data_IF_717696970281
#
_entry.id   IF_717696970281
#
_cell.length_a   1.000
_cell.length_b   1.000
_cell.length_c   1.000
_cell.angle_alpha   90.00
_cell.angle_beta   90.00
_cell.angle_gamma   90.00
#
_symmetry.space_group_name_H-M   'P 1'
#
loop_
_entity.id
_entity.type
_entity.pdbx_description
1 polymer ?
#
# COMPACT_ATOMS: atom_id res chain seq x y z
N UNK A 1 -15.02 -10.18 18.55
CA UNK A 1 -14.09 -10.06 20.12
C UNK A 1 -13.16 -9.49 19.04
N UNK A 2 -12.40 -8.20 19.81
CA UNK A 2 -11.17 -7.78 19.45
C UNK A 2 -10.16 -8.49 20.81
N UNK A 3 -9.27 -8.79 19.66
CA UNK A 3 -7.93 -9.58 19.97
C UNK A 3 -7.08 -8.74 20.53
N UNK A 4 -7.05 -7.19 20.89
CA UNK A 4 -6.07 -6.10 21.00
C UNK A 4 -4.62 -6.83 20.53
N UNK A 5 -4.51 -7.15 19.08
CA UNK A 5 -3.05 -7.40 18.76
C UNK A 5 -2.41 -5.84 18.05
N UNK A 6 -3.16 -5.19 17.75
CA UNK A 6 -2.29 -3.88 18.13
C UNK A 6 -2.50 -2.61 19.05
N UNK A 7 -3.13 -2.97 19.92
CA UNK A 7 -3.24 -2.09 21.41
C UNK A 7 -1.58 -1.07 21.45
N UNK A 8 -1.62 0.09 21.39
CA UNK A 8 -1.24 1.05 21.68
C UNK A 8 -0.10 1.15 20.25
N UNK A 9 -0.51 0.60 19.07
CA UNK A 9 0.48 0.58 18.05
C UNK A 9 0.03 1.77 17.38
N UNK A 10 0.82 2.63 16.79
CA UNK A 10 0.67 3.88 15.58
C UNK A 10 1.14 3.38 14.17
N UNK A 11 0.17 3.95 13.33
CA UNK A 11 0.18 3.44 12.11
C UNK A 11 -0.11 4.77 10.94
N UNK A 12 0.22 4.65 10.16
CA UNK A 12 0.22 5.30 8.90
C UNK A 12 -1.24 4.48 7.69
N UNK A 13 -1.68 4.71 7.23
CA UNK A 13 -2.39 3.80 6.29
C UNK A 13 -3.06 4.89 4.86
N UNK A 14 -2.27 4.51 3.82
CA UNK A 14 -2.52 5.02 2.28
C UNK A 14 -3.23 4.58 1.81
N UNK A 15 -4.33 5.13 1.04
CA UNK A 15 -4.91 4.57 -0.08
C UNK A 15 -6.31 4.23 0.29
N UNK A 16 -6.92 4.73 1.25
CA UNK A 16 -8.18 4.68 1.53
C UNK A 16 -9.00 5.45 1.17
N UNK A 17 -9.51 4.78 0.09
CA UNK A 17 -10.74 5.71 -0.49
C UNK A 17 -12.19 5.29 -0.30
N UNK A 18 -12.66 4.17 -0.57
CA UNK A 18 -14.06 3.98 -0.24
C UNK A 18 -14.17 2.47 0.83
N UNK A 19 -15.54 2.08 1.10
CA UNK A 19 -15.57 1.17 1.84
C UNK A 19 -15.21 -0.14 0.66
N UNK A 20 -14.98 -0.27 -0.49
CA UNK A 20 -14.46 -1.19 -1.18
C UNK A 20 -12.95 -1.11 -0.99
N UNK A 21 -12.58 -0.57 -0.74
CA UNK A 21 -10.70 -0.92 -0.93
C UNK A 21 -10.49 -1.45 0.47
N UNK A 22 -9.11 -1.90 -0.19
CA UNK A 22 -8.60 -3.15 0.95
C UNK A 22 -8.21 -1.94 2.11
N UNK A 23 -7.54 -1.19 1.92
CA UNK A 23 -7.02 -0.26 2.37
C UNK A 23 -8.07 0.27 3.82
N UNK A 24 -9.49 0.67 3.51
CA UNK A 24 -10.41 0.84 4.60
C UNK A 24 -10.38 -0.22 5.27
N UNK A 25 -10.87 -1.36 4.78
CA UNK A 25 -10.84 -2.49 5.75
C UNK A 25 -9.92 -3.01 6.47
N UNK A 26 -8.51 -3.01 5.95
CA UNK A 26 -7.49 -2.49 7.15
C UNK A 26 -7.25 -1.97 8.01
N UNK A 27 -7.79 -1.02 8.07
CA UNK A 27 -7.50 0.47 8.83
C UNK A 27 -8.65 0.14 9.84
N UNK A 28 -10.05 -0.34 9.22
CA UNK A 28 -10.99 -0.24 10.64
C UNK A 28 -10.33 -1.90 11.32
N UNK A 29 -10.16 -2.66 10.74
CA UNK A 29 -9.68 -3.49 11.48
C UNK A 29 -8.45 -3.39 12.33
N UNK A 30 -7.76 -2.07 11.88
CA UNK A 30 -6.39 -2.38 12.98
C UNK A 30 -6.84 -1.52 13.96
N UNK A 31 -8.02 -0.25 13.42
CA UNK A 31 -8.67 0.46 14.49
C UNK A 31 -9.07 -0.70 16.04
N UNK A 32 -10.32 -1.85 15.28
CA UNK A 32 -10.63 -2.48 16.11
C UNK A 32 -9.60 -3.30 17.09
N UNK A 33 -8.54 -3.58 16.58
CA UNK A 33 -7.40 -4.17 17.22
C UNK A 33 -6.30 -3.26 17.96
N UNK A 34 -7.01 -2.05 18.26
CA UNK A 34 -6.72 -1.02 19.86
C UNK A 34 -5.45 0.17 18.81
N UNK A 35 -5.13 0.09 17.76
CA UNK A 35 -4.24 0.59 17.06
C UNK A 35 -4.67 2.03 16.95
N UNK A 36 -4.17 3.29 16.83
CA UNK A 36 -4.11 4.48 16.66
C UNK A 36 -3.56 4.70 15.34
N UNK A 37 -4.16 5.82 14.41
CA UNK A 37 -3.73 5.24 12.90
C UNK A 37 -4.01 6.41 12.35
N UNK A 38 -3.36 7.17 11.22
CA UNK A 38 -3.21 8.35 10.81
C UNK A 38 -3.95 7.81 9.22
N UNK A 39 -4.58 8.43 8.42
CA UNK A 39 -5.40 7.99 7.13
C UNK A 39 -4.56 9.23 6.31
N UNK A 40 -4.43 8.90 4.96
CA UNK A 40 -3.99 9.51 3.75
C UNK A 40 -4.17 8.96 2.62
N UNK A 41 -4.49 9.99 1.65
CA UNK A 41 -4.92 9.78 0.14
C UNK A 41 -4.11 10.92 -0.43
N UNK A 42 -3.89 10.54 -2.18
CA UNK A 42 -4.05 12.01 -2.75
C UNK A 42 -4.96 13.22 -2.50
N UNK A 43 -4.63 14.56 -2.40
CA UNK A 43 -5.24 15.52 -2.22
C UNK A 43 -7.03 15.76 -2.97
N UNK A 44 -6.70 15.10 -4.65
CA UNK A 44 -7.92 14.86 -5.65
C UNK A 44 -8.42 13.45 -4.75
N UNK A 45 -8.14 12.81 -4.27
CA UNK A 45 -8.74 11.68 -3.28
C UNK A 45 -9.64 11.83 -2.64
N UNK A 46 -9.34 12.92 -1.61
CA UNK A 46 -9.84 13.16 -0.12
C UNK A 46 -11.41 14.09 -0.42
N UNK A 47 -11.14 14.87 -2.21
CA UNK A 47 -12.60 15.39 -2.64
C UNK A 47 -13.57 14.56 -3.15
N UNK A 48 -12.84 13.56 -3.03
CA UNK A 48 -14.37 12.56 -3.70
C UNK A 48 -14.93 11.75 -2.78
N UNK A 49 -14.31 12.32 -0.92
CA UNK A 49 -15.32 12.18 -0.23
C UNK A 49 -15.85 11.43 0.97
N UNK A 50 -15.09 9.82 0.74
CA UNK A 50 -15.66 8.64 1.52
C UNK A 50 -14.94 8.87 2.71
N UNK A 51 -13.73 9.25 2.56
CA UNK A 51 -12.60 9.06 3.99
C UNK A 51 -12.64 9.66 4.56
N UNK A 52 -13.30 10.99 5.06
CA UNK A 52 -13.38 11.33 6.02
C UNK A 52 -14.76 10.39 7.11
N UNK A 53 -15.74 9.41 6.56
CA UNK A 53 -16.54 8.57 6.91
C UNK A 53 -15.91 7.83 7.76
N UNK A 54 -14.69 7.16 7.37
CA UNK A 54 -13.55 6.16 7.70
C UNK A 54 -12.84 6.74 9.22
N UNK A 55 -12.65 8.08 8.67
CA UNK A 55 -11.99 8.75 10.29
C UNK A 55 -12.74 8.71 11.60
N UNK A 56 -14.27 8.69 11.11
CA UNK A 56 -15.27 9.30 11.86
C UNK A 56 -15.62 6.94 12.44
N UNK A 57 -15.42 6.01 11.96
CA UNK A 57 -15.29 5.01 12.16
C UNK A 57 -14.27 4.58 12.75
N UNK A 58 -12.72 5.13 12.83
CA UNK A 58 -12.01 4.47 13.64
C UNK A 58 -11.87 6.06 14.46
N UNK A 59 -12.65 6.27 14.94
CA UNK A 59 -12.76 7.15 16.48
C UNK A 59 -11.81 8.89 16.18
N UNK A 60 -12.46 9.07 14.83
CA UNK A 60 -11.61 10.32 14.34
C UNK A 60 -10.36 10.68 14.13
N UNK A 61 -9.90 9.75 13.13
CA UNK A 61 -8.40 9.52 13.32
C UNK A 61 -8.43 10.61 12.45
N UNK A 62 -6.65 11.55 12.44
CA UNK A 62 -6.51 12.23 11.02
C UNK A 62 -6.52 11.76 9.72
N UNK A 63 -7.31 12.61 9.03
CA UNK A 63 -6.80 12.60 7.44
C UNK A 63 -5.79 13.72 7.35
N UNK A 64 -4.71 13.51 6.75
CA UNK A 64 -3.60 14.14 6.36
C UNK A 64 -3.33 14.08 4.57
N UNK A 65 -3.36 14.64 4.06
CA UNK A 65 -3.76 14.94 2.14
C UNK A 65 -2.14 14.46 1.91
N UNK A 66 -1.53 13.44 1.19
CA UNK A 66 -0.16 13.87 0.62
C UNK A 66 -0.25 13.14 -0.97
N UNK A 67 0.27 13.83 -1.54
CA UNK A 67 0.73 13.40 -3.03
C UNK A 67 1.65 12.51 -2.69
N UNK A 68 2.07 10.90 -2.91
CA UNK A 68 2.94 10.09 -2.93
C UNK A 68 4.17 10.57 -3.99
N UNK A 69 3.90 11.17 -5.08
CA UNK A 69 5.18 11.65 -5.86
C UNK A 69 5.65 13.03 -5.27
N UNK A 70 5.26 13.72 -3.86
CA UNK A 70 5.73 14.78 -3.90
C UNK A 70 6.42 14.63 -2.45
N UNK A 71 7.35 14.96 -2.43
CA UNK A 71 8.69 14.24 -1.27
C UNK A 71 8.05 15.99 -0.31
N UNK A 72 7.55 16.54 -0.23
CA UNK A 72 7.62 17.87 0.48
C UNK A 72 6.15 17.27 1.75
N UNK A 73 5.16 17.24 0.77
CA UNK A 73 3.76 16.38 1.00
C UNK A 73 3.89 15.56 2.34
N UNK A 74 5.02 14.20 1.80
CA UNK A 74 5.68 13.03 2.52
C UNK A 74 6.45 13.74 3.43
N UNK A 75 6.63 14.88 3.98
CA UNK A 75 7.90 14.97 5.09
C UNK A 75 6.72 15.57 5.82
N UNK A 76 5.50 16.45 5.37
CA UNK A 76 4.83 17.28 6.18
C UNK A 76 3.44 16.05 6.61
N UNK A 77 3.44 14.80 6.06
CA UNK A 77 2.65 13.79 6.67
C UNK A 77 3.12 13.31 7.67
N UNK A 78 4.29 12.93 7.48
CA UNK A 78 5.16 11.54 9.03
C UNK A 78 5.26 12.83 9.53
N UNK A 79 5.28 14.29 9.47
CA UNK A 79 5.88 15.46 10.38
C UNK A 79 4.18 15.39 11.66
N UNK A 80 3.66 15.68 10.72
CA UNK A 80 2.32 15.41 11.23
C UNK A 80 1.63 14.65 12.24
N UNK A 81 1.53 13.21 11.08
CA UNK A 81 1.83 11.81 12.39
C UNK A 81 2.45 11.75 13.32
N UNK A 82 4.09 11.88 13.47
CA UNK A 82 4.72 11.55 14.57
C UNK A 82 4.30 12.79 15.89
N UNK A 83 3.80 14.16 15.44
CA UNK A 83 3.01 14.95 16.17
C UNK A 83 2.08 14.52 16.74
N UNK A 84 1.31 13.64 16.00
CA UNK A 84 -0.14 13.46 16.86
C UNK A 84 0.47 12.07 17.56
N UNK A 85 0.57 11.17 17.13
CA UNK A 85 1.26 9.97 17.83
C UNK A 85 2.05 10.47 18.98
N UNK A 86 2.60 11.27 19.17
CA UNK A 86 3.59 11.83 20.06
C UNK A 86 4.96 11.14 20.10
N UNK A 87 5.35 10.35 18.81
CA UNK A 87 6.26 9.25 19.08
C UNK A 87 6.16 8.94 17.45
N UNK A 88 7.65 8.03 16.93
CA UNK A 88 7.52 7.61 15.54
C UNK A 88 6.32 6.77 15.31
N UNK A 89 6.45 6.10 14.37
CA UNK A 89 4.81 5.52 13.85
C UNK A 89 5.44 3.79 13.92
N UNK A 90 4.78 3.09 14.11
CA UNK A 90 5.26 1.28 14.42
C UNK A 90 4.34 0.63 12.80
N UNK A 91 3.73 1.54 12.42
CA UNK A 91 3.34 0.62 10.74
C UNK A 91 3.27 1.28 9.91
N UNK A 92 3.17 0.64 8.52
CA UNK A 92 2.77 1.61 7.29
C UNK A 92 2.03 0.31 6.59
N UNK A 93 1.17 0.71 6.11
CA UNK A 93 0.05 0.33 4.58
C UNK A 93 -0.10 0.96 3.61
N UNK A 94 0.93 0.41 2.70
CA UNK A 94 1.16 0.85 1.38
C UNK A 94 0.17 0.56 0.72
N UNK A 95 -1.09 1.09 0.27
CA UNK A 95 -2.02 0.29 -0.73
C UNK A 95 -2.31 1.31 -1.65
N UNK A 96 -1.80 1.75 -2.45
CA UNK A 96 -1.78 2.37 -3.78
C UNK A 96 -1.14 1.76 -5.06
N UNK A 97 -2.11 2.16 -6.17
CA UNK A 97 -2.13 1.89 -7.41
C UNK A 97 -2.90 2.49 -8.73
N UNK A 98 -2.41 2.71 -9.30
CA UNK A 98 -3.24 3.64 -10.72
C UNK A 98 -2.86 3.07 -11.94
N UNK A 99 -3.25 2.75 -12.97
CA UNK A 99 -3.35 2.99 -14.63
C UNK A 99 -3.81 3.02 -15.40
N UNK A 100 -3.42 3.74 -15.85
CA UNK A 100 -4.12 4.73 -17.19
C UNK A 100 -4.55 3.52 -18.02
N UNK A 101 -3.80 3.22 -18.99
CA UNK A 101 -3.45 1.82 -19.59
C UNK A 101 -4.53 1.02 -19.25
N UNK A 102 -4.57 0.12 -18.56
CA UNK A 102 -5.38 -0.89 -17.86
C UNK A 102 -6.68 0.06 -17.78
N UNK A 103 -6.90 1.02 -17.63
CA UNK A 103 -8.37 1.89 -17.42
C UNK A 103 -8.80 2.27 -18.75
N UNK A 104 -7.69 2.10 -20.08
CA UNK A 104 -8.43 3.00 -21.12
C UNK A 104 -8.59 1.68 -21.97
N UNK A 105 -8.23 0.26 -21.63
CA UNK A 105 -8.13 -1.12 -22.32
C UNK A 105 -7.34 -1.45 -23.79
N UNK A 106 -6.17 -0.29 -22.71
CA UNK A 106 -4.94 -0.61 -24.01
C UNK A 106 -4.22 -2.35 -23.85
N UNK A 107 -3.86 -2.35 -25.25
CA UNK A 107 -2.73 -3.96 -25.27
C UNK A 107 -2.07 -3.65 -24.50
N UNK A 108 -1.04 -4.29 -24.03
CA UNK A 108 0.33 -4.55 -23.74
C UNK A 108 1.15 -4.38 -24.90
N UNK A 109 1.14 -4.53 -25.90
CA UNK A 109 1.99 -4.37 -27.00
C UNK A 109 1.68 -2.99 -27.58
N UNK A 110 0.45 -2.07 -27.32
CA UNK A 110 0.34 -1.27 -27.73
C UNK A 110 -0.16 -0.10 -26.46
N UNK A 111 0.69 0.18 -25.43
CA UNK A 111 0.81 0.89 -24.33
C UNK A 111 1.28 2.23 -24.50
N UNK A 112 0.46 3.28 -23.83
CA UNK A 112 1.11 4.50 -24.01
C UNK A 112 2.07 4.44 -22.89
N UNK A 113 3.23 4.51 -23.36
CA UNK A 113 4.72 4.83 -22.81
C UNK A 113 4.44 6.39 -21.66
N UNK A 114 3.89 7.36 -21.88
CA UNK A 114 3.66 8.10 -20.61
C UNK A 114 2.99 7.93 -19.35
N UNK A 115 1.64 7.30 -19.88
CA UNK A 115 1.20 6.51 -19.21
C UNK A 115 1.15 5.66 -18.40
N UNK A 116 2.15 4.50 -18.83
CA UNK A 116 3.28 3.57 -17.86
C UNK A 116 3.99 4.29 -17.20
N UNK A 117 4.83 5.30 -17.62
CA UNK A 117 5.63 6.01 -16.48
C UNK A 117 5.06 6.60 -15.32
N UNK A 118 3.95 7.41 -15.52
CA UNK A 118 3.14 7.53 -14.30
C UNK A 118 2.48 6.03 -13.59
N UNK A 119 2.13 5.27 -14.35
CA UNK A 119 1.48 3.76 -13.88
C UNK A 119 2.71 3.36 -12.37
N UNK A 120 4.25 3.45 -13.02
CA UNK A 120 5.50 3.04 -12.34
C UNK A 120 5.66 3.74 -11.35
N UNK A 121 5.47 5.20 -11.37
CA UNK A 121 5.74 6.21 -10.40
C UNK A 121 5.00 5.99 -9.38
N UNK A 122 3.53 6.05 -9.36
CA UNK A 122 2.60 6.02 -8.56
C UNK A 122 2.57 5.02 -8.46
N UNK A 123 2.30 3.81 -8.83
CA UNK A 123 2.32 2.48 -8.13
C UNK A 123 3.57 1.80 -7.84
N UNK A 124 4.46 2.35 -7.87
CA UNK A 124 5.99 1.07 -7.42
C UNK A 124 6.86 2.57 -6.84
N UNK A 125 7.13 3.53 -7.39
CA UNK A 125 8.23 4.36 -7.22
C UNK A 125 7.60 5.11 -5.85
N UNK A 126 6.15 5.54 -6.01
CA UNK A 126 5.98 6.13 -4.50
C UNK A 126 6.11 5.17 -2.89
N UNK A 127 6.16 3.71 -2.99
CA UNK A 127 7.10 3.34 -2.13
C UNK A 127 8.32 3.53 -1.69
N UNK A 128 9.28 3.83 -2.36
CA UNK A 128 10.28 3.87 -2.54
C UNK A 128 10.65 5.60 -1.76
N UNK A 129 9.53 6.37 -1.94
CA UNK A 129 9.65 7.80 -1.99
C UNK A 129 9.11 7.83 -0.45
N UNK A 130 8.51 7.00 -0.09
CA UNK A 130 7.52 6.82 1.19
C UNK A 130 8.67 6.49 2.41
N UNK A 131 9.05 5.63 1.49
CA UNK A 131 10.43 4.91 2.51
C UNK A 131 11.66 5.51 2.61
N UNK A 132 11.98 6.39 1.93
CA UNK A 132 13.04 7.60 1.66
C UNK A 132 12.80 8.05 2.50
N UNK A 133 11.59 9.42 2.49
CA UNK A 133 11.28 10.17 3.39
C UNK A 133 11.30 9.60 4.95
N UNK A 134 10.49 8.34 5.34
CA UNK A 134 10.18 7.84 6.70
C UNK A 134 12.07 7.55 7.24
N UNK A 135 12.87 7.55 6.34
CA UNK A 135 14.18 6.46 6.22
C UNK A 135 14.88 8.01 7.26
N UNK A 136 14.82 9.26 6.36
CA UNK A 136 15.72 10.60 6.53
C UNK A 136 15.09 11.02 7.72
N UNK A 137 13.75 11.00 7.82
CA UNK A 137 12.97 11.36 8.93
C UNK A 137 13.35 10.87 10.59
N UNK A 138 14.07 9.36 10.54
CA UNK A 138 14.10 8.28 11.37
C UNK A 138 12.70 8.35 12.23
N UNK A 139 11.82 7.94 11.13
CA UNK A 139 10.11 8.09 11.38
C UNK A 139 9.37 6.69 11.63
N UNK A 140 10.30 5.93 11.38
CA UNK A 140 9.68 4.44 12.05
C UNK A 140 10.42 3.68 12.93
N UNK A 141 9.64 3.16 13.82
CA UNK A 141 10.33 2.79 15.29
C UNK A 141 11.13 1.35 15.15
N UNK A 142 11.90 0.89 15.94
CA UNK A 142 12.60 -0.34 15.75
C UNK A 142 11.21 -1.55 15.89
N UNK A 143 11.81 -2.16 15.09
CA UNK A 143 10.85 -3.58 15.04
C UNK A 143 9.55 -3.02 14.31
N UNK A 144 9.74 -1.86 13.55
CA UNK A 144 8.45 -1.79 13.20
C UNK A 144 7.95 -2.54 11.86
N UNK A 145 7.23 -2.26 10.84
CA UNK A 145 6.01 -3.15 10.10
C UNK A 145 5.68 -2.31 8.82
N UNK A 146 6.36 -2.40 7.79
CA UNK A 146 5.85 -1.86 6.69
C UNK A 146 5.32 -3.19 5.67
N UNK A 147 3.66 -3.00 5.00
CA UNK A 147 3.31 -3.88 4.18
C UNK A 147 2.79 -3.14 2.88
N UNK A 148 3.48 -3.53 1.38
CA UNK A 148 2.61 -3.00 0.22
C UNK A 148 2.17 -3.62 -0.25
N UNK A 149 0.70 -3.73 -0.80
CA UNK A 149 0.27 -4.35 -1.99
C UNK A 149 0.74 -4.62 -3.15
N UNK A 150 1.12 -6.19 -3.18
CA UNK A 150 1.10 -6.50 -4.50
C UNK A 150 0.36 -7.59 -5.54
N UNK A 151 0.63 -8.16 -6.41
CA UNK A 151 -0.28 -9.17 -7.11
C UNK A 151 0.55 -10.27 -7.70
N UNK A 152 0.00 -11.35 -7.51
CA UNK A 152 0.85 -12.34 -8.38
C UNK A 152 1.49 -12.49 -10.13
N UNK A 153 0.40 -11.09 -10.68
CA UNK A 153 1.11 -10.79 -11.90
C UNK A 153 2.13 -9.65 -11.70
N UNK A 154 3.33 -9.55 -10.90
CA UNK A 154 4.38 -9.47 -10.60
C UNK A 154 5.38 -10.76 -11.05
N UNK A 155 4.68 -12.03 -10.80
CA UNK A 155 5.45 -13.32 -11.26
C UNK A 155 4.75 -13.90 -12.53
N UNK A 156 3.66 -13.75 -12.72
CA UNK A 156 2.98 -14.21 -14.03
C UNK A 156 2.22 -13.32 -15.26
N UNK A 157 2.08 -13.63 -15.79
CA UNK A 157 1.60 -13.48 -17.04
C UNK A 157 -0.11 -12.97 -16.70
N UNK A 158 -0.77 -11.88 -16.76
CA UNK A 158 -1.92 -11.63 -16.50
C UNK A 158 -2.21 -10.86 -17.57
N UNK A 159 -2.93 -11.01 -18.77
CA UNK A 159 -2.95 -10.50 -20.36
C UNK A 159 -4.02 -8.66 -19.96
N UNK A 160 -4.70 -9.05 -18.93
CA UNK A 160 -5.59 -7.48 -18.63
C UNK A 160 -5.23 -6.38 -17.90
N UNK A 161 -3.99 -7.36 -17.14
CA UNK A 161 -3.40 -6.08 -16.16
C UNK A 161 -2.37 -5.40 -16.45
N UNK A 162 -1.68 -5.80 -17.84
CA UNK A 162 -0.83 -4.62 -18.42
C UNK A 162 0.39 -4.26 -17.87
N UNK A 163 0.75 -3.09 -17.90
CA UNK A 163 1.64 -2.59 -17.18
C UNK A 163 1.43 -2.22 -15.67
N UNK A 164 0.54 -2.47 -15.24
CA UNK A 164 0.18 -2.72 -13.61
C UNK A 164 0.99 -3.87 -13.06
N UNK A 165 1.33 -5.11 -13.76
CA UNK A 165 2.33 -5.77 -13.58
C UNK A 165 3.86 -5.98 -13.62
N UNK A 166 4.03 -5.12 -14.11
CA UNK A 166 5.51 -4.31 -14.63
C UNK A 166 5.80 -3.23 -13.16
N UNK A 167 5.19 -2.85 -12.79
CA UNK A 167 4.81 -1.73 -11.54
C UNK A 167 4.58 -2.94 -10.25
N UNK A 168 4.03 -3.97 -10.33
CA UNK A 168 3.96 -4.94 -9.05
C UNK A 168 5.72 -5.43 -8.64
N UNK A 169 6.35 -5.64 -10.15
CA UNK A 169 7.36 -6.15 -9.79
C UNK A 169 8.28 -5.02 -9.60
N UNK A 170 8.75 -4.37 -10.19
CA UNK A 170 9.11 -3.08 -9.65
C UNK A 170 8.48 -3.06 -7.60
N UNK A 171 7.88 -2.96 -7.25
CA UNK A 171 7.19 -2.91 -5.98
C UNK A 171 8.09 -3.82 -5.40
N UNK A 172 7.74 -5.04 -5.75
CA UNK A 172 8.59 -5.82 -5.12
C UNK A 172 9.90 -5.96 -4.90
N UNK A 173 10.75 -5.48 -6.23
CA UNK A 173 12.14 -5.50 -6.26
C UNK A 173 12.56 -3.95 -5.24
N UNK A 174 11.61 -3.04 -4.71
CA UNK A 174 11.99 -1.76 -4.14
C UNK A 174 11.42 -2.23 -2.45
N UNK A 175 10.93 -3.15 -2.13
CA UNK A 175 10.32 -3.77 -1.01
C UNK A 175 11.52 -4.40 -0.65
N UNK A 176 12.32 -5.59 -1.64
CA UNK A 176 13.43 -6.30 -1.28
C UNK A 176 14.85 -5.24 -0.47
N UNK A 177 15.28 -4.09 -1.60
CA UNK A 177 16.04 -3.19 -1.05
C UNK A 177 16.22 -2.83 -0.13
N UNK A 178 15.07 -2.08 0.46
CA UNK A 178 14.67 -1.12 1.44
C UNK A 178 14.16 -2.64 2.69
N UNK A 179 13.90 -3.63 2.33
CA UNK A 179 13.47 -4.61 3.61
C UNK A 179 15.12 -4.81 3.86
N UNK A 180 15.96 -4.71 3.18
CA UNK A 180 17.49 -5.26 3.43
C UNK A 180 18.22 -4.01 3.95
N UNK A 181 18.16 -2.55 4.14
CA UNK A 181 18.45 -1.57 4.62
C UNK A 181 17.59 -1.30 6.10
N UNK A 182 16.62 -1.29 6.00
CA UNK A 182 15.85 -0.91 7.27
C UNK A 182 15.83 -2.36 8.00
N UNK A 183 16.47 -3.55 7.85
CA UNK A 183 16.21 -4.58 8.96
C UNK A 183 18.03 -4.62 9.35
N UNK A 184 18.79 -4.31 8.59
CA UNK A 184 19.85 -3.66 9.22
C UNK A 184 20.21 -2.81 10.17
N UNK A 185 19.51 -2.06 9.67
CA UNK A 185 19.64 -0.01 10.84
C UNK A 185 18.83 -0.78 11.80
N UNK A 186 17.57 -1.04 12.00
CA UNK A 186 16.61 -0.60 13.07
C UNK A 186 15.41 -2.17 12.92
N UNK A 187 15.55 -3.47 12.29
CA UNK A 187 14.66 -4.45 12.47
C UNK A 187 13.53 -4.27 12.14
N UNK A 188 13.13 -3.08 11.16
CA UNK A 188 12.25 -2.69 10.49
C UNK A 188 11.59 -4.03 9.32
N UNK A 189 10.74 -4.60 9.58
CA UNK A 189 10.39 -5.78 8.55
C UNK A 189 9.28 -4.92 7.11
N UNK A 190 10.16 -4.99 5.83
CA UNK A 190 9.12 -4.59 4.59
C UNK A 190 8.75 -5.28 4.08
N UNK A 191 7.60 -6.08 3.86
CA UNK A 191 6.66 -6.85 3.12
C UNK A 191 5.90 -6.68 2.36
N UNK A 192 5.91 -7.71 0.92
CA UNK A 192 4.42 -7.64 -0.25
C UNK A 192 3.32 -8.54 0.46
N UNK A 193 2.35 -8.47 0.42
CA UNK A 193 0.85 -8.95 0.53
C UNK A 193 0.66 -8.87 -0.95
N UNK A 194 0.58 -10.42 -1.78
CA UNK A 194 -0.08 -10.86 -2.66
C UNK A 194 -1.52 -11.04 -2.50
N UNK A 195 -2.08 -9.69 -2.57
CA UNK A 195 -3.83 -10.22 -2.97
C UNK A 195 -4.76 -11.14 -3.65
N UNK A 196 -5.55 -12.06 -3.25
CA UNK A 196 -6.22 -12.34 -4.50
C UNK A 196 -7.48 -11.58 -4.76
N UNK A 197 -7.57 -11.94 -6.47
CA UNK A 197 -8.79 -10.90 -7.28
C UNK A 197 -9.50 -10.78 -5.60
N UNK A 198 -9.95 -8.90 -5.57
CA UNK A 198 -10.99 -8.53 -4.75
C UNK A 198 -11.81 -7.32 -5.46
N UNK A 199 -12.89 -7.31 -5.08
CA UNK A 199 -13.73 -6.75 -5.97
C UNK A 199 -13.96 -5.23 -5.31
N UNK A 200 -12.53 -4.73 -5.63
CA UNK A 200 -12.14 -3.00 -5.34
C UNK A 200 -12.54 -2.50 -6.48
N UNK A 201 -12.99 -0.60 -5.64
CA UNK A 201 -12.54 0.46 -6.94
C UNK A 201 -12.26 0.25 -8.12
N UNK A 202 -10.53 -0.11 -7.43
CA UNK A 202 -9.52 0.10 -8.72
C UNK A 202 -9.67 -1.44 -9.47
N UNK A 203 -10.12 -2.56 -8.58
CA UNK A 203 -10.12 -3.74 -9.54
C UNK A 203 -11.04 -4.12 -10.08
N UNK A 204 -11.82 -3.06 -10.34
CA UNK A 204 -13.07 -3.34 -10.98
C UNK A 204 -13.10 -2.68 -12.71
N UNK A 205 -11.96 -1.94 -12.65
CA UNK A 205 -11.53 -0.84 -13.83
C UNK A 205 -10.57 -2.15 -14.54
N UNK A 206 -10.23 -3.05 -14.43
CA UNK A 206 -9.58 -4.62 -14.77
C UNK A 206 -10.38 -5.04 -15.68
N UNK A 207 -10.04 -5.37 -16.87
CA UNK A 207 -10.93 -6.42 -17.56
C UNK A 207 -10.62 -7.95 -17.42
N UNK A 208 -11.67 -8.71 -17.45
CA UNK A 208 -11.38 -10.60 -17.10
C UNK A 208 -10.92 -10.54 -15.40
N UNK A 209 -11.25 -9.33 -14.77
CA UNK A 209 -11.12 -9.84 -13.15
C UNK A 209 -11.74 -10.53 -12.68
N UNK A 210 -13.38 -10.53 -13.39
CA UNK A 210 -14.66 -11.70 -12.50
C UNK A 210 -13.64 -13.35 -13.08
N UNK A 211 -13.42 -13.32 -14.23
CA UNK A 211 -12.73 -14.79 -14.77
C UNK A 211 -11.31 -15.24 -13.65
N UNK A 212 -10.45 -14.24 -12.93
CA UNK A 212 -9.28 -14.34 -12.29
C UNK A 212 -9.90 -15.34 -11.28
N UNK A 213 -10.98 -14.18 -10.82
CA UNK A 213 -11.31 -14.43 -9.36
C UNK A 213 -11.89 -15.97 -9.40
N UNK A 214 -12.31 -16.47 -10.01
CA UNK A 214 -12.96 -17.77 -10.39
C UNK A 214 -11.83 -19.19 -10.24
N UNK A 215 -10.62 -18.66 -11.45
CA UNK A 215 -9.54 -19.62 -11.06
C UNK A 215 -8.93 -19.49 -10.22
N UNK A 216 -8.68 -18.10 -9.23
CA UNK A 216 -7.72 -18.35 -8.39
C UNK A 216 -8.82 -19.11 -6.95
N UNK A 217 -10.11 -19.08 -6.94
CA UNK A 217 -11.04 -20.15 -5.41
C UNK A 217 -10.19 -21.70 -5.97
N UNK A 218 -9.52 -21.98 -6.87
CA UNK A 218 -9.42 -23.12 -7.04
C UNK A 218 -7.44 -23.69 -6.08
N UNK A 219 -7.06 -22.08 -6.51
CA UNK A 219 -5.62 -22.56 -6.00
C UNK A 219 -5.24 -21.93 -4.77
N UNK A 220 -5.95 -21.68 -3.75
CA UNK A 220 -5.61 -20.70 -2.55
C UNK A 220 -4.62 -21.30 -1.88
N UNK A 221 -3.75 -22.53 -1.79
CA UNK A 221 -2.76 -23.02 -1.07
C UNK A 221 -1.35 -22.34 -1.34
N UNK A 222 -1.51 -21.80 -1.99
CA UNK A 222 0.16 -20.76 -2.39
C UNK A 222 0.16 -19.42 -1.45
N UNK A 223 0.91 -19.49 0.06
CA UNK A 223 1.21 -18.81 0.48
C UNK A 223 2.96 -18.60 0.48
N UNK A 224 3.33 -17.98 -0.65
CA UNK A 224 4.70 -17.56 -0.50
C UNK A 224 5.23 -16.84 0.06
N UNK A 225 5.68 -17.26 1.60
CA UNK A 225 6.55 -16.71 2.56
C UNK A 225 8.05 -16.58 2.05
N UNK A 226 8.21 -15.51 1.50
CA UNK A 226 9.51 -14.83 1.40
C UNK A 226 10.80 -15.50 2.83
N UNK A 227 11.29 -16.19 2.88
CA UNK A 227 12.50 -16.24 4.15
C UNK A 227 13.56 -15.60 3.37
N UNK A 228 13.73 -14.62 4.22
CA UNK A 228 15.18 -13.81 4.95
C UNK A 228 15.91 -15.43 4.76
N UNK A 229 17.19 -15.30 4.20
CA UNK A 229 18.37 -16.04 4.47
C UNK A 229 18.67 -15.45 5.94
N UNK A 230 18.54 -16.67 6.60
CA UNK A 230 19.57 -17.21 8.42
C UNK A 230 20.57 -16.45 7.73
N UNK A 231 21.02 -15.13 8.59
CA UNK A 231 22.52 -14.94 8.66
C UNK A 231 23.85 -15.85 9.37
N UNK A 232 24.75 -16.07 8.67
CA UNK A 232 25.58 -17.20 9.26
C UNK A 232 26.51 -16.08 9.91
#
# INVERSE_FOLDING_TARGET
MANNLLKGKKGIIFGALDEKSIAWRTALKAYEEGAQIVLTNAPVALRMGEINKLSELCGNAPVIGADVTNMDDLKNLFTKAMEHFGSKVDFVLHSIGMSLNVRKGKHYTEMNYEWNQKTLDISAMSLHRVLRTAWGMDAINDWGSVIALTYTAAQRVFPDYNEMADAKALLESVTRSFGYHYGVRNKVRINTVSQSPTKTTAGSGVKGFDGDRKSTRLNSSHIQKSRMPSSA
#
